data_IF_666081346434
#
_entry.id   IF_666081346434
#
_cell.length_a   1.000
_cell.length_b   1.000
_cell.length_c   1.000
_cell.angle_alpha   90.00
_cell.angle_beta   90.00
_cell.angle_gamma   90.00
#
_symmetry.space_group_name_H-M   'P 1'
#
loop_
_entity.id
_entity.type
_entity.pdbx_description
1 polymer ?
#
# COMPACT_ATOMS: atom_id res chain seq x y z
N UNK A 1 -9.66 -4.04 -28.07
CA UNK A 1 -8.62 -3.86 -29.43
C UNK A 1 -7.31 -3.90 -29.10
N UNK A 2 -6.45 -4.79 -29.20
CA UNK A 2 -5.11 -5.04 -29.01
C UNK A 2 -3.98 -3.69 -28.41
N UNK A 3 -3.88 -3.31 -27.76
CA UNK A 3 -2.73 -1.95 -27.33
C UNK A 3 -1.17 -2.43 -27.82
N UNK A 4 -0.93 -1.56 -28.64
CA UNK A 4 0.31 -1.86 -29.55
C UNK A 4 1.58 -1.69 -28.14
N UNK A 5 1.90 -2.17 -27.63
CA UNK A 5 3.14 -2.38 -26.86
C UNK A 5 4.32 -1.30 -26.82
N UNK A 6 5.07 -1.41 -28.27
CA UNK A 6 5.99 -0.61 -28.59
C UNK A 6 5.53 0.90 -28.77
N UNK A 7 4.61 1.12 -29.57
CA UNK A 7 3.79 2.43 -29.26
C UNK A 7 3.70 2.85 -27.65
N UNK A 8 3.06 2.05 -26.83
CA UNK A 8 2.71 2.50 -26.01
C UNK A 8 4.00 2.67 -24.87
N UNK A 9 4.81 2.09 -25.01
CA UNK A 9 6.58 2.12 -24.43
C UNK A 9 6.99 3.58 -25.32
N UNK A 10 7.10 4.06 -26.15
CA UNK A 10 7.24 5.39 -26.99
C UNK A 10 6.44 6.45 -26.70
N UNK A 11 5.50 6.43 -26.30
CA UNK A 11 3.97 7.18 -25.69
C UNK A 11 4.33 7.45 -24.03
N UNK A 12 4.79 6.79 -23.22
CA UNK A 12 4.99 6.71 -22.19
C UNK A 12 6.40 7.45 -21.89
N UNK A 13 7.41 6.92 -22.73
CA UNK A 13 8.76 7.97 -22.57
C UNK A 13 8.92 9.09 -22.93
N UNK A 14 8.20 9.34 -23.76
CA UNK A 14 8.09 10.80 -24.33
C UNK A 14 7.58 11.71 -23.23
N UNK A 15 6.22 10.97 -22.35
CA UNK A 15 5.54 11.63 -21.68
C UNK A 15 6.82 11.97 -19.97
N UNK A 16 7.22 11.11 -19.96
CA UNK A 16 8.41 11.35 -19.22
C UNK A 16 9.25 11.85 -18.87
N UNK A 17 9.91 12.32 -20.31
CA UNK A 17 11.04 13.14 -20.94
C UNK A 17 10.12 14.35 -20.78
N UNK A 18 9.40 14.54 -21.10
CA UNK A 18 7.88 16.00 -20.71
C UNK A 18 8.10 16.33 -19.33
N UNK A 19 7.59 15.60 -18.62
CA UNK A 19 7.24 15.79 -17.41
C UNK A 19 8.61 16.26 -16.26
N UNK A 20 9.27 15.43 -16.85
CA UNK A 20 10.78 15.36 -15.88
C UNK A 20 12.01 15.96 -16.67
N UNK A 21 11.45 17.03 -17.40
CA UNK A 21 12.55 17.52 -17.89
C UNK A 21 13.38 18.59 -17.53
N UNK A 22 15.27 18.04 -17.19
CA UNK A 22 16.11 18.24 -16.67
C UNK A 22 16.24 17.56 -15.48
N UNK A 23 15.89 16.61 -15.29
CA UNK A 23 16.16 15.42 -14.45
C UNK A 23 16.57 14.13 -14.79
N UNK A 24 17.70 13.41 -14.19
CA UNK A 24 18.42 12.51 -14.37
C UNK A 24 17.32 11.25 -14.37
N UNK A 25 16.75 10.28 -15.52
CA UNK A 25 15.71 9.45 -15.45
C UNK A 25 16.76 8.24 -16.11
N UNK A 26 17.97 8.27 -16.52
CA UNK A 26 18.62 6.94 -16.83
C UNK A 26 18.52 5.80 -16.47
N UNK A 27 18.70 5.79 -15.24
CA UNK A 27 19.07 4.52 -14.80
C UNK A 27 17.15 3.51 -14.66
N UNK A 28 16.33 4.86 -14.39
CA UNK A 28 14.64 4.42 -14.62
C UNK A 28 14.41 4.06 -15.98
N UNK A 29 14.86 4.29 -16.73
CA UNK A 29 14.49 3.72 -18.07
C UNK A 29 15.06 3.07 -18.50
N UNK A 30 16.63 2.49 -17.98
CA UNK A 30 17.36 1.00 -18.20
C UNK A 30 16.18 0.09 -17.30
N UNK A 31 16.09 0.27 -16.60
CA UNK A 31 15.10 -0.56 -15.15
C UNK A 31 13.39 -0.85 -15.78
N UNK A 32 13.48 0.56 -16.57
CA UNK A 32 11.80 0.44 -17.33
C UNK A 32 12.05 -0.57 -18.73
N UNK A 33 12.87 -0.53 -19.20
CA UNK A 33 13.35 -1.24 -20.69
C UNK A 33 13.47 -2.81 -20.24
N UNK A 34 13.98 -2.93 -19.24
CA UNK A 34 14.26 -4.39 -18.45
C UNK A 34 12.99 -5.37 -18.34
N UNK A 35 12.43 -4.26 -17.59
CA UNK A 35 10.78 -4.94 -17.04
C UNK A 35 9.49 -4.91 -17.91
N UNK A 36 9.69 -3.83 -18.87
CA UNK A 36 8.83 -3.51 -19.65
C UNK A 36 7.68 -4.48 -19.98
N UNK A 37 8.10 -5.70 -20.85
CA UNK A 37 7.31 -6.61 -21.66
C UNK A 37 6.85 -7.37 -20.14
N UNK A 38 7.11 -7.39 -19.07
CA UNK A 38 6.72 -8.51 -18.03
C UNK A 38 5.27 -7.56 -17.50
N UNK A 39 6.06 -6.63 -16.84
CA UNK A 39 5.24 -5.21 -16.86
C UNK A 39 3.75 -4.64 -17.00
N UNK A 40 3.90 -5.17 -18.71
CA UNK A 40 2.66 -4.51 -20.34
C UNK A 40 2.32 -5.90 -19.44
N UNK A 41 2.75 -7.26 -20.10
CA UNK A 41 1.60 -8.29 -19.89
C UNK A 41 0.99 -8.61 -18.66
N UNK A 42 1.54 -8.55 -17.42
CA UNK A 42 0.62 -8.77 -16.15
C UNK A 42 -0.77 -7.89 -15.91
N UNK A 43 0.23 -6.37 -16.36
CA UNK A 43 -1.23 -5.22 -16.50
C UNK A 43 -2.14 -5.44 -16.92
N UNK A 44 -1.63 -5.78 -18.20
CA UNK A 44 -2.81 -6.34 -19.69
C UNK A 44 -3.46 -7.46 -19.28
N UNK A 45 -3.11 -8.31 -18.36
CA UNK A 45 -3.74 -10.05 -17.96
C UNK A 45 -4.95 -9.15 -16.78
N UNK A 46 -4.92 -7.93 -15.98
CA UNK A 46 -5.67 -7.61 -14.90
C UNK A 46 -6.87 -6.54 -16.12
N UNK A 47 -6.11 -5.63 -16.43
CA UNK A 47 -7.19 -4.63 -17.23
C UNK A 47 -6.75 -4.35 -18.70
N UNK A 48 -6.21 -4.90 -19.19
CA UNK A 48 -6.67 -4.80 -20.86
C UNK A 48 -7.93 -5.01 -22.04
N UNK A 49 -9.31 -5.31 -21.11
CA UNK A 49 -10.12 -5.14 -21.62
C UNK A 49 -11.01 -3.78 -21.46
N UNK A 50 -9.92 -2.90 -20.61
CA UNK A 50 -10.50 -1.51 -20.25
C UNK A 50 -10.30 -0.31 -21.03
N UNK A 51 -11.08 0.29 -21.72
CA UNK A 51 -10.88 1.30 -22.67
C UNK A 51 -10.19 2.36 -22.04
N UNK A 52 -9.95 2.53 -21.19
CA UNK A 52 -8.63 3.75 -20.51
C UNK A 52 -7.39 3.11 -20.39
N UNK A 53 -7.22 1.99 -20.12
CA UNK A 53 -6.05 0.70 -20.26
C UNK A 53 -4.59 1.46 -20.62
N UNK A 54 -4.81 2.16 -21.76
CA UNK A 54 -3.24 2.96 -21.90
C UNK A 54 -3.00 3.96 -21.17
N UNK A 55 -4.36 4.77 -20.94
CA UNK A 55 -4.16 6.19 -20.02
C UNK A 55 -3.37 5.63 -18.51
N UNK A 56 -4.28 4.30 -17.69
CA UNK A 56 -3.83 3.60 -16.72
C UNK A 56 -2.54 3.41 -16.61
N UNK A 57 -2.30 2.80 -17.88
CA UNK A 57 -0.44 1.89 -17.49
C UNK A 57 0.03 2.94 -17.78
N UNK A 58 -0.01 4.29 -18.20
CA UNK A 58 0.75 5.65 -18.47
C UNK A 58 1.02 6.00 -16.91
N UNK A 59 -0.10 6.37 -16.42
CA UNK A 59 -0.27 6.49 -15.09
C UNK A 59 0.83 6.08 -14.05
N UNK A 60 0.38 4.61 -14.38
CA UNK A 60 1.39 3.00 -13.07
C UNK A 60 2.94 3.78 -13.44
N UNK A 61 3.21 3.82 -14.62
CA UNK A 61 4.74 4.44 -14.97
C UNK A 61 5.10 5.51 -14.25
N UNK A 62 4.18 6.25 -14.86
CA UNK A 62 4.88 7.85 -14.17
C UNK A 62 4.38 7.89 -12.60
N UNK A 63 4.05 7.38 -12.04
CA UNK A 63 3.84 7.27 -10.54
C UNK A 63 5.76 6.51 -10.28
N UNK A 64 6.00 5.01 -10.73
CA UNK A 64 6.44 4.39 -10.42
C UNK A 64 8.34 5.66 -10.30
N UNK A 65 7.89 6.55 -12.28
CA UNK A 65 9.16 7.65 -12.20
C UNK A 65 9.47 8.64 -11.29
N UNK A 66 8.23 8.61 -10.26
CA UNK A 66 8.29 10.01 -9.47
C UNK A 66 9.01 9.15 -7.78
N UNK A 67 8.77 7.94 -7.62
CA UNK A 67 8.76 7.54 -6.73
C UNK A 67 10.30 7.22 -6.91
N UNK A 68 11.15 6.72 -7.92
CA UNK A 68 12.41 6.44 -8.00
C UNK A 68 13.01 8.02 -8.03
N UNK A 69 12.98 9.10 -8.70
CA UNK A 69 13.06 10.48 -8.38
C UNK A 69 13.03 10.83 -7.33
N UNK A 70 12.37 10.32 -6.43
CA UNK A 70 11.96 10.95 -4.99
C UNK A 70 12.88 9.94 -4.02
N UNK A 71 13.48 9.16 -4.60
CA UNK A 71 14.39 7.76 -3.76
C UNK A 71 15.45 8.43 -3.49
N UNK A 72 15.58 8.80 -1.98
CA UNK A 72 17.30 8.85 -1.70
C UNK A 72 18.67 8.60 -2.29
N UNK A 73 19.71 8.62 -2.73
CA UNK A 73 21.04 8.20 -3.14
C UNK A 73 20.95 7.18 -2.37
N UNK A 74 21.51 7.34 -1.30
CA UNK A 74 21.72 6.19 -0.27
C UNK A 74 20.62 4.68 -0.50
N UNK A 75 19.60 5.37 -0.39
CA UNK A 75 18.42 4.01 -0.11
C UNK A 75 18.52 2.95 -1.61
N UNK A 76 19.00 4.23 -3.27
CA UNK A 76 18.71 3.40 -4.53
C UNK A 76 20.24 2.21 -4.19
N UNK A 77 21.51 2.98 -3.73
CA UNK A 77 22.56 2.10 -3.41
C UNK A 77 22.13 0.75 -2.66
N UNK A 78 21.86 0.86 -2.00
CA UNK A 78 21.01 -0.19 -0.99
C UNK A 78 20.18 -1.00 -1.61
N UNK A 79 19.37 -0.83 -2.49
CA UNK A 79 18.28 -1.18 -3.87
C UNK A 79 19.44 -2.09 -4.70
N UNK A 80 20.39 -1.48 -5.13
CA UNK A 80 21.63 -2.30 -5.93
C UNK A 80 22.28 -3.53 -5.55
N UNK A 81 22.43 -2.96 -3.95
CA UNK A 81 22.90 -4.17 -3.33
C UNK A 81 21.72 -5.25 -3.13
N UNK A 82 21.11 -5.03 -2.89
CA UNK A 82 20.24 -5.96 -2.87
C UNK A 82 19.35 -6.99 -3.71
N UNK A 83 19.66 -6.34 -4.76
CA UNK A 83 19.22 -7.09 -6.28
C UNK A 83 20.79 -7.93 -6.92
N UNK A 84 21.48 -7.62 -6.37
CA UNK A 84 22.39 -8.47 -6.61
C UNK A 84 22.43 -9.80 -5.62
N UNK A 85 22.27 -9.68 -4.71
CA UNK A 85 21.86 -10.81 -3.29
C UNK A 85 20.23 -10.46 -3.53
N UNK A 86 19.87 -11.44 -3.91
CA UNK A 86 18.38 -11.71 -3.84
C UNK A 86 18.11 -12.85 -2.72
N UNK A 87 18.53 -13.36 -2.18
CA UNK A 87 18.38 -14.09 -1.04
C UNK A 87 18.57 -13.17 0.24
N UNK A 88 19.10 -12.40 0.68
CA UNK A 88 19.46 -11.48 1.94
C UNK A 88 18.67 -11.27 2.33
N UNK A 89 17.17 -10.98 2.44
CA UNK A 89 15.94 -11.27 3.50
C UNK A 89 16.29 -12.82 4.14
N UNK A 90 16.19 -13.69 3.30
CA UNK A 90 16.53 -15.41 3.83
C UNK A 90 17.71 -15.18 4.83
N UNK A 91 18.42 -14.27 4.78
CA UNK A 91 20.17 -14.87 5.88
C UNK A 91 19.14 -15.14 6.97
N UNK A 92 20.18 -16.09 7.64
CA UNK A 92 19.82 -16.83 8.84
C UNK A 92 20.35 -15.99 10.05
N UNK A 93 21.10 -14.71 9.54
CA UNK A 93 21.26 -13.96 10.38
C UNK A 93 20.25 -12.68 11.28
N UNK A 94 19.56 -13.03 10.16
CA UNK A 94 18.44 -12.19 10.78
C UNK A 94 17.67 -12.62 12.29
N UNK A 95 17.58 -11.90 12.86
CA UNK A 95 16.98 -12.55 14.33
C UNK A 95 15.39 -11.49 15.05
N UNK A 96 14.16 -11.90 14.49
CA UNK A 96 13.18 -11.29 14.38
C UNK A 96 12.50 -11.17 16.02
N UNK A 97 12.07 -9.74 16.20
CA UNK A 97 10.97 -9.70 16.95
C UNK A 97 9.83 -8.76 16.81
N UNK A 98 8.74 -8.79 17.14
CA UNK A 98 7.29 -7.94 16.44
C UNK A 98 6.85 -7.38 17.81
N UNK A 99 6.68 -6.19 17.86
CA UNK A 99 6.14 -5.10 18.87
C UNK A 99 4.73 -4.22 18.58
N UNK A 100 4.47 -3.75 19.40
CA UNK A 100 3.55 -2.98 19.27
C UNK A 100 4.37 -1.81 20.46
N UNK A 101 4.14 -0.35 19.50
CA UNK A 101 5.04 0.51 19.96
C UNK A 101 4.33 0.79 21.48
N UNK A 102 3.15 0.77 21.66
CA UNK A 102 2.67 1.50 22.88
C UNK A 102 2.99 0.68 23.82
N UNK A 103 2.79 -1.01 23.63
CA UNK A 103 2.82 -1.56 24.64
C UNK A 103 4.80 -1.93 25.26
N UNK A 104 5.27 -1.62 24.15
CA UNK A 104 6.63 -1.72 24.27
C UNK A 104 7.37 -0.58 25.22
N UNK A 105 7.11 0.39 24.69
CA UNK A 105 7.82 1.70 24.89
C UNK A 105 7.06 2.94 25.00
N UNK A 106 5.61 3.16 24.67
CA UNK A 106 4.30 4.35 24.93
C UNK A 106 4.57 4.72 23.39
N UNK A 107 5.83 5.37 22.81
CA UNK A 107 5.49 5.82 21.87
C UNK A 107 6.73 5.74 21.12
N UNK A 108 7.51 6.23 19.62
CA UNK A 108 8.23 5.98 18.76
C UNK A 108 9.31 6.86 19.15
N UNK A 109 9.37 7.88 19.99
CA UNK A 109 10.90 8.56 20.77
C UNK A 109 10.71 7.64 22.13
N UNK A 110 10.00 7.09 22.77
CA UNK A 110 10.48 6.08 23.92
C UNK A 110 11.08 4.73 22.89
N UNK A 111 10.62 4.53 21.84
CA UNK A 111 11.45 3.24 21.00
C UNK A 111 13.02 3.39 20.76
N UNK A 112 13.18 4.45 20.09
CA UNK A 112 14.47 5.32 19.66
C UNK A 112 15.51 5.02 20.87
N UNK A 113 14.73 5.09 22.54
CA UNK A 113 15.59 4.94 23.49
C UNK A 113 16.08 3.17 23.81
N UNK A 114 14.74 2.22 22.90
CA UNK A 114 15.35 0.77 23.16
C UNK A 114 15.90 0.52 21.99
N UNK A 115 16.33 0.98 21.10
CA UNK A 115 17.32 0.51 20.11
C UNK A 115 18.60 -0.53 20.51
N UNK A 116 19.03 0.10 21.47
CA UNK A 116 20.35 -0.15 22.15
C UNK A 116 20.08 -1.57 22.96
N UNK A 117 19.14 -1.30 23.53
CA UNK A 117 18.75 -2.45 24.19
C UNK A 117 18.02 -3.81 23.31
N UNK A 118 18.08 -3.70 22.52
CA UNK A 118 17.42 -4.43 21.49
C UNK A 118 18.79 -5.45 20.35
N UNK A 119 19.43 -3.91 19.86
CA UNK A 119 20.71 -4.78 19.69
C UNK A 119 21.52 -5.31 20.72
N UNK A 120 21.49 -5.55 21.69
CA UNK A 120 22.28 -5.82 22.70
C UNK A 120 21.18 -7.28 22.99
N UNK A 121 20.31 -7.32 22.67
CA UNK A 121 19.51 -8.50 22.56
C UNK A 121 19.81 -9.45 22.01
N UNK A 122 20.51 -9.10 20.55
CA UNK A 122 20.91 -9.39 19.39
C UNK A 122 19.81 -9.29 18.57
N UNK A 123 18.32 -8.51 18.81
CA UNK A 123 17.35 -8.61 17.70
C UNK A 123 18.49 -7.26 16.96
N UNK A 124 17.76 -7.86 15.36
CA UNK A 124 18.57 -7.29 14.44
C UNK A 124 17.22 -6.85 13.33
N UNK A 125 15.86 -7.33 13.35
CA UNK A 125 14.73 -7.58 12.45
C UNK A 125 13.72 -7.20 13.54
N UNK A 126 13.23 -5.81 13.01
CA UNK A 126 12.12 -5.65 14.19
C UNK A 126 10.81 -5.17 13.55
N UNK A 127 9.77 -6.37 13.36
CA UNK A 127 8.47 -5.76 12.97
C UNK A 127 7.39 -4.36 13.96
N UNK A 128 7.16 -3.72 13.57
CA UNK A 128 6.18 -2.78 14.42
C UNK A 128 4.84 -2.97 13.89
N UNK A 129 4.19 -3.36 14.86
CA UNK A 129 2.19 -3.67 14.69
C UNK A 129 2.10 -2.06 13.84
N UNK A 130 0.63 -2.34 13.27
CA UNK A 130 0.21 -0.99 12.74
C UNK A 130 0.84 0.18 13.27
N UNK A 131 1.17 1.31 13.10
CA UNK A 131 1.44 3.02 13.49
C UNK A 131 0.58 3.45 12.53
N UNK A 132 0.21 3.78 11.39
CA UNK A 132 -0.89 4.34 10.85
C UNK A 132 -2.07 4.97 11.60
N UNK A 133 -2.49 6.19 10.78
CA UNK A 133 -3.32 6.86 11.54
C UNK A 133 -4.25 5.81 11.21
N UNK A 134 -5.48 5.50 12.30
CA UNK A 134 -6.75 4.74 12.75
C UNK A 134 -7.81 5.17 13.34
N UNK A 135 -9.19 4.93 13.15
CA UNK A 135 -10.28 5.26 13.85
C UNK A 135 -9.49 5.34 15.59
N UNK A 136 -10.27 5.80 16.67
CA UNK A 136 -10.48 5.86 18.35
C UNK A 136 -10.70 4.35 18.77
N UNK A 137 -11.97 4.43 17.90
CA UNK A 137 -12.15 3.01 18.30
C UNK A 137 -12.52 1.69 17.43
N UNK A 138 -13.51 2.09 16.47
CA UNK A 138 -13.40 0.69 15.29
C UNK A 138 -12.08 0.81 14.63
N UNK A 139 -10.91 0.51 14.99
CA UNK A 139 -9.63 0.12 14.60
C UNK A 139 -9.19 -1.49 14.36
N UNK A 140 -9.48 -2.01 14.79
CA UNK A 140 -9.21 -3.45 14.85
C UNK A 140 -7.45 -3.65 14.99
N UNK A 141 -7.12 -3.19 15.98
CA UNK A 141 -5.05 -3.11 16.70
C UNK A 141 -4.71 -2.24 15.54
N UNK A 142 -5.17 -1.39 14.60
CA UNK A 142 -4.99 -0.58 13.92
C UNK A 142 -4.43 -0.99 12.03
N UNK A 143 -5.36 -1.80 12.08
CA UNK A 143 -5.31 -2.62 10.72
C UNK A 143 -6.52 -1.87 9.86
N UNK A 144 -7.50 -0.92 10.66
CA UNK A 144 -8.66 0.18 9.63
C UNK A 144 -8.12 1.33 9.43
N UNK A 145 -7.06 1.35 8.61
CA UNK A 145 -6.63 2.12 8.38
C UNK A 145 -7.26 3.35 7.66
N UNK A 146 -7.00 4.72 8.34
CA UNK A 146 -7.93 5.81 7.65
C UNK A 146 -6.70 7.12 7.05
N UNK A 147 -5.54 6.93 7.35
CA UNK A 147 -4.47 7.20 6.17
C UNK A 147 -3.05 7.12 6.32
N UNK A 148 -2.72 6.60 5.09
CA UNK A 148 -1.54 5.71 4.95
C UNK A 148 -0.25 6.72 5.16
N UNK A 149 -0.64 8.13 5.12
CA UNK A 149 0.67 8.85 5.21
C UNK A 149 0.83 9.64 6.55
N UNK A 150 0.04 9.46 7.48
CA UNK A 150 0.36 10.10 8.57
C UNK A 150 0.36 9.02 9.49
N UNK A 151 1.15 8.91 10.73
CA UNK A 151 1.24 8.12 12.06
C UNK A 151 0.16 8.61 12.84
N UNK A 152 -0.31 7.85 13.48
CA UNK A 152 -1.09 7.88 14.65
C UNK A 152 -1.15 8.47 15.53
N UNK A 153 -1.25 9.55 16.05
CA UNK A 153 -0.59 10.80 16.38
C UNK A 153 -0.49 10.22 18.30
N UNK A 154 -1.12 9.43 19.06
CA UNK A 154 -0.09 8.91 20.04
C UNK A 154 0.80 8.38 20.20
N UNK A 155 1.18 7.25 18.55
CA UNK A 155 2.66 6.99 18.62
C UNK A 155 3.50 7.73 18.62
N UNK A 156 3.01 9.11 17.72
CA UNK A 156 4.61 9.90 16.97
C UNK A 156 4.12 10.60 15.80
N UNK A 157 5.48 10.42 14.68
CA UNK A 157 4.74 10.91 13.65
C UNK A 157 5.86 10.30 12.58
N UNK A 158 5.83 10.78 11.38
CA UNK A 158 6.16 10.30 10.10
C UNK A 158 7.94 10.31 10.24
N UNK A 159 8.48 11.79 10.67
CA UNK A 159 9.52 11.91 11.03
C UNK A 159 10.47 10.90 12.40
N UNK A 160 9.63 10.89 13.24
CA UNK A 160 9.85 9.91 13.99
C UNK A 160 10.53 8.75 13.43
N UNK A 161 9.86 7.80 12.65
CA UNK A 161 9.42 6.49 12.28
C UNK A 161 10.62 6.90 10.76
N UNK A 162 11.08 7.49 10.04
CA UNK A 162 12.51 8.20 9.16
C UNK A 162 13.44 8.00 10.17
N UNK A 163 13.59 8.56 11.42
CA UNK A 163 14.23 8.94 12.57
C UNK A 163 14.68 7.16 12.31
N UNK A 164 14.04 6.38 13.12
CA UNK A 164 14.40 5.11 13.32
C UNK A 164 14.71 3.93 11.96
N UNK A 165 14.08 4.23 11.04
CA UNK A 165 14.45 3.59 9.80
C UNK A 165 16.07 3.93 9.83
N UNK A 166 16.44 5.55 9.67
CA UNK A 166 18.12 5.58 9.38
C UNK A 166 18.81 5.21 10.60
N UNK A 167 18.34 5.41 11.77
CA UNK A 167 19.20 4.45 13.18
C UNK A 167 19.56 3.12 12.96
N UNK A 168 18.34 2.12 12.27
CA UNK A 168 18.04 0.87 12.09
C UNK A 168 19.14 0.62 10.64
N UNK A 169 18.95 1.38 9.54
CA UNK A 169 20.05 1.05 8.77
C UNK A 169 21.83 0.82 9.28
N UNK A 170 21.93 2.10 10.15
CA UNK A 170 23.24 2.22 10.76
C UNK A 170 23.78 1.54 11.47
N UNK A 171 22.77 0.84 12.43
CA UNK A 171 23.02 -0.57 12.96
C UNK A 171 22.73 -1.86 12.27
N UNK A 172 23.03 -1.60 11.12
CA UNK A 172 22.37 -2.84 10.12
C UNK A 172 21.21 -4.01 10.78
N UNK A 173 20.20 -3.31 11.09
CA UNK A 173 18.77 -3.73 11.91
C UNK A 173 17.85 -3.16 10.59
N UNK A 174 16.94 -4.43 10.54
CA UNK A 174 15.82 -4.37 9.40
C UNK A 174 14.60 -3.89 10.35
N UNK A 175 13.81 -3.15 9.50
CA UNK A 175 12.68 -2.34 10.12
C UNK A 175 11.37 -2.78 9.13
N UNK A 176 10.18 -3.43 9.78
CA UNK A 176 8.75 -3.76 8.97
C UNK A 176 8.05 -3.00 9.49
N UNK A 177 6.87 -2.90 8.69
CA UNK A 177 6.45 -1.85 9.27
C UNK A 177 4.90 -3.01 8.01
N UNK A 178 3.71 -2.81 8.80
CA UNK A 178 1.96 -3.22 7.62
C UNK A 178 1.76 -2.38 6.82
N UNK A 179 1.67 -2.97 5.62
CA UNK A 179 0.85 -2.38 5.04
C UNK A 179 -0.68 -3.14 3.78
N UNK A 180 -1.53 -2.41 5.12
CA UNK A 180 -2.68 -3.13 4.67
C UNK A 180 -3.08 -2.74 3.23
N UNK A 181 -3.57 -3.63 2.82
CA UNK A 181 -3.65 -3.50 0.72
C UNK A 181 -5.07 -3.65 0.64
N UNK A 182 -5.57 -4.90 1.04
CA UNK A 182 -7.13 -5.22 1.35
C UNK A 182 -7.99 -4.80 1.59
N UNK A 183 -8.14 -3.26 2.50
CA UNK A 183 -9.50 -2.52 2.87
C UNK A 183 -8.86 -1.31 3.50
N UNK A 184 -9.46 -0.19 3.38
CA UNK A 184 -9.35 0.56 4.17
C UNK A 184 -10.43 1.06 5.42
N UNK A 185 -10.08 2.28 6.33
CA UNK A 185 -11.18 2.13 7.37
C UNK A 185 -12.26 3.16 6.32
N UNK A 186 -13.23 3.23 7.02
CA UNK A 186 -14.55 4.01 6.62
C UNK A 186 -14.22 5.17 7.07
N UNK A 187 -13.35 5.67 8.19
CA UNK A 187 -12.87 7.10 8.21
C UNK A 187 -11.67 7.31 7.07
N UNK A 188 -11.48 6.24 6.39
CA UNK A 188 -10.42 7.28 5.39
C UNK A 188 -11.26 8.29 4.47
N UNK A 189 -10.38 8.66 3.95
CA UNK A 189 -10.82 10.06 2.76
C UNK A 189 -10.95 9.73 1.86
N UNK A 190 -11.42 8.88 0.79
CA UNK A 190 -12.10 7.92 -0.05
C UNK A 190 -13.16 7.16 0.45
N UNK A 191 -13.30 6.30 1.29
CA UNK A 191 -14.79 6.08 1.93
C UNK A 191 -15.36 7.05 2.73
N UNK A 192 -15.23 8.94 3.05
CA UNK A 192 -15.94 9.75 3.03
C UNK A 192 -16.42 10.16 2.12
N UNK A 193 -15.57 10.36 0.52
CA UNK A 193 -16.01 10.92 -0.94
C UNK A 193 -16.88 9.66 -1.12
N UNK A 194 -16.91 8.60 -0.94
CA UNK A 194 -17.47 7.64 -1.59
C UNK A 194 -19.20 8.15 -1.16
N UNK A 195 -19.44 7.59 0.82
CA UNK A 195 -20.61 8.83 1.17
C UNK A 195 -21.45 9.67 0.71
N UNK A 196 -20.27 10.56 0.11
CA UNK A 196 -20.63 12.21 -0.35
C UNK A 196 -21.28 12.10 -1.75
N UNK A 197 -21.42 10.47 -2.43
CA UNK A 197 -21.67 10.19 -3.56
C UNK A 197 -20.90 10.22 -4.70
N UNK A 198 -19.93 10.00 -4.57
CA UNK A 198 -18.62 10.50 -5.66
C UNK A 198 -17.85 9.35 -5.60
N UNK A 199 -18.98 9.17 -7.55
CA UNK A 199 -18.76 7.79 -8.51
C UNK A 199 -17.84 7.56 -8.45
N UNK A 200 -16.69 8.41 -8.49
CA UNK A 200 -14.47 7.89 -8.36
C UNK A 200 -14.43 7.66 -7.25
N UNK A 201 -15.13 7.72 -6.07
CA UNK A 201 -14.57 6.84 -4.93
C UNK A 201 -15.39 5.86 -4.75
N UNK A 202 -16.39 5.86 -4.72
CA UNK A 202 -17.32 4.92 -5.04
C UNK A 202 -16.94 3.55 -5.69
N UNK A 203 -16.33 3.68 -6.69
CA UNK A 203 -15.78 2.33 -7.89
C UNK A 203 -14.46 2.51 -7.32
N UNK A 204 -13.96 3.20 -5.68
CA UNK A 204 -12.81 2.16 -5.46
C UNK A 204 -12.91 1.29 -4.58
N UNK A 205 -13.95 0.79 -4.07
CA UNK A 205 -14.14 0.05 -3.28
C UNK A 205 -15.62 -1.03 -4.03
N UNK A 206 -15.92 -2.21 -3.42
CA UNK A 206 -16.85 -3.66 -3.61
C UNK A 206 -17.99 -2.84 -3.37
N UNK A 207 -19.01 -2.05 -4.10
CA UNK A 207 -20.37 -1.44 -4.18
C UNK A 207 -20.95 -1.91 -4.90
N UNK A 208 -22.42 -2.73 -4.20
CA UNK A 208 -23.57 -2.84 -5.08
C UNK A 208 -25.32 -1.80 -4.81
N UNK A 209 -26.12 -2.44 -5.78
CA UNK A 209 -26.87 -1.35 -5.53
C UNK A 209 -28.06 -2.03 -4.48
N UNK A 210 -27.81 -3.47 -4.71
CA UNK A 210 -28.94 -4.58 -4.04
C UNK A 210 -28.10 -5.63 -3.50
N UNK A 211 -28.83 -6.48 -3.59
CA UNK A 211 -28.39 -7.54 -2.54
C UNK A 211 -28.14 -8.84 -3.66
N UNK A 212 -28.22 -8.75 -4.70
CA UNK A 212 -28.22 -9.98 -6.12
C UNK A 212 -26.89 -9.95 -5.96
N UNK A 213 -26.00 -9.74 -6.04
CA UNK A 213 -24.43 -9.94 -5.84
C UNK A 213 -24.13 -10.55 -4.79
N UNK A 214 -24.23 -9.41 -3.47
CA UNK A 214 -23.63 -10.08 -2.32
C UNK A 214 -24.48 -11.68 -1.90
N UNK A 215 -25.57 -11.45 -2.28
CA UNK A 215 -26.42 -13.12 -1.50
C UNK A 215 -25.60 -14.14 -2.39
N UNK A 216 -25.22 -13.72 -3.79
CA UNK A 216 -24.65 -14.88 -4.59
C UNK A 216 -23.20 -15.38 -3.70
N UNK A 217 -22.49 -14.36 -3.72
CA UNK A 217 -21.01 -14.39 -2.85
C UNK A 217 -21.12 -15.12 -1.90
N UNK A 218 -21.94 -14.67 -0.15
CA UNK A 218 -22.35 -14.93 0.62
C UNK A 218 -22.46 -16.47 0.63
N UNK A 219 -22.76 -17.19 -0.44
CA UNK A 219 -23.36 -18.81 -0.46
C UNK A 219 -21.94 -19.27 -0.32
N UNK A 220 -20.63 -19.12 -1.05
CA UNK A 220 -19.18 -19.27 -0.97
C UNK A 220 -17.90 -18.64 -0.55
N UNK A 221 -18.13 -17.37 0.28
CA UNK A 221 -17.88 -16.89 0.97
C UNK A 221 -17.33 -17.29 2.63
N UNK A 222 -16.16 -17.18 2.93
CA UNK A 222 -16.07 -17.89 4.30
C UNK A 222 -16.33 -16.13 5.02
N UNK A 223 -17.06 -16.81 6.55
CA UNK A 223 -16.76 -15.05 7.02
C UNK A 223 -15.86 -15.37 8.00
N UNK A 224 -14.94 -13.99 8.10
CA UNK A 224 -13.72 -14.03 9.16
C UNK A 224 -14.11 -13.91 10.53
N UNK A 225 -14.80 -13.36 11.45
CA UNK A 225 -15.41 -13.26 12.31
C UNK A 225 -16.93 -13.13 12.16
N UNK A 226 -17.37 -14.37 12.26
CA UNK A 226 -18.37 -15.05 12.24
C UNK A 226 -19.92 -14.07 13.12
N UNK A 227 -18.76 -14.63 15.00
CA UNK A 227 -19.78 -14.14 16.06
C UNK A 227 -19.46 -12.61 16.40
N UNK A 228 -18.46 -11.59 15.91
CA UNK A 228 -18.42 -10.36 16.19
C UNK A 228 -18.85 -9.36 14.77
N UNK A 229 -18.72 -10.31 13.02
CA UNK A 229 -19.54 -9.46 12.14
C UNK A 229 -20.14 -10.24 11.12
N UNK A 230 -21.02 -10.82 11.53
CA UNK A 230 -21.59 -11.68 10.62
C UNK A 230 -21.88 -11.14 9.10
N UNK A 231 -21.58 -12.10 8.13
CA UNK A 231 -22.17 -11.29 6.83
C UNK A 231 -20.70 -10.60 6.43
N UNK A 232 -20.84 -10.61 4.84
CA UNK A 232 -19.40 -10.25 3.87
C UNK A 232 -19.95 -9.07 3.23
N UNK A 233 -20.77 -7.95 4.09
CA UNK A 233 -21.11 -6.94 2.99
C UNK A 233 -22.02 -5.93 4.36
N UNK A 234 -21.59 -4.92 4.22
CA UNK A 234 -22.52 -3.36 4.90
C UNK A 234 -23.39 -2.92 4.49
N UNK A 235 -24.69 -2.65 4.74
CA UNK A 235 -25.63 -2.03 3.79
C UNK A 235 -24.97 -0.30 4.46
N UNK A 236 -25.02 0.65 3.64
CA UNK A 236 -24.61 2.16 4.00
C UNK A 236 -26.22 2.86 3.33
N UNK A 237 -26.72 3.16 4.21
CA UNK A 237 -28.15 4.14 3.82
C UNK A 237 -28.21 5.37 3.92
N UNK A 238 -27.09 6.30 3.57
CA UNK A 238 -27.11 7.62 3.17
C UNK A 238 -26.48 7.28 1.68
N UNK A 239 -26.45 6.00 1.54
CA UNK A 239 -26.24 6.07 -0.11
C UNK A 239 -27.08 4.82 -0.91
N UNK A 240 -27.60 4.62 -0.03
CA UNK A 240 -28.42 2.94 -0.58
C UNK A 240 -27.55 1.98 -1.04
N UNK A 241 -26.32 1.74 -0.51
CA UNK A 241 -25.78 0.22 -1.29
C UNK A 241 -25.11 -0.06 -0.05
N UNK A 242 -24.41 -1.45 -0.81
CA UNK A 242 -23.67 -2.73 -0.35
C UNK A 242 -22.42 -2.37 -0.21
N UNK A 243 -21.57 -2.10 0.54
CA UNK A 243 -19.69 -2.64 0.49
C UNK A 243 -19.85 -3.65 0.72
N UNK A 244 -18.58 -4.42 -0.07
CA UNK A 244 -18.11 -5.56 0.84
C UNK A 244 -17.43 -5.76 1.78
N UNK A 245 -16.97 -5.88 2.73
CA UNK A 245 -16.75 -6.07 4.25
C UNK A 245 -16.16 -7.46 4.87
N UNK A 246 -15.10 -7.87 4.25
CA UNK A 246 -14.87 -9.17 4.59
C UNK A 246 -14.24 -9.44 6.29
N UNK A 247 -13.66 -8.41 6.60
CA UNK A 247 -13.46 -8.19 8.41
C UNK A 247 -14.13 -7.85 8.93
N UNK A 248 -14.46 -6.48 9.20
CA UNK A 248 -15.49 -5.50 9.92
C UNK A 248 -16.22 -4.69 9.32
N UNK A 249 -17.14 -4.62 9.93
CA UNK A 249 -18.32 -3.39 8.91
C UNK A 249 -17.84 -2.16 8.73
N UNK A 250 -16.56 -1.44 9.48
CA UNK A 250 -15.77 -0.25 9.35
C UNK A 250 -15.04 -0.33 8.37
N UNK A 251 -14.16 -1.98 8.01
CA UNK A 251 -13.06 -1.97 7.22
C UNK A 251 -13.62 -2.55 5.53
N UNK A 252 -13.53 -1.35 4.97
CA UNK A 252 -14.13 -1.37 3.13
C UNK A 252 -12.92 -2.03 2.19
N UNK A 253 -13.71 -3.30 1.89
CA UNK A 253 -12.75 -3.62 0.88
C UNK A 253 -12.43 -3.40 -0.66
N UNK A 254 -11.09 -2.47 -0.93
CA UNK A 254 -10.96 -1.93 -2.09
C UNK A 254 -11.05 -3.01 -3.26
N UNK A 255 -11.57 -2.07 -4.34
CA UNK A 255 -11.48 -2.88 -5.69
C UNK A 255 -10.73 -2.72 -6.70
N UNK A 256 -9.33 -4.00 -6.74
CA UNK A 256 -8.51 -3.74 -7.22
C UNK A 256 -9.02 -4.30 -8.35
N UNK A 257 -10.06 -4.30 -9.82
CA UNK A 257 -10.73 -4.50 -10.56
C UNK A 257 -10.37 -3.08 -11.50
N UNK A 258 -10.58 -2.23 -10.44
CA UNK A 258 -10.29 -0.79 -10.66
C UNK A 258 -8.70 -0.47 -10.63
N UNK A 259 -8.33 -0.27 -12.04
CA UNK A 259 -6.28 0.09 -11.86
C UNK A 259 -5.99 1.23 -11.24
N UNK A 260 -7.43 2.56 -10.45
CA UNK A 260 -6.81 3.52 -9.85
C UNK A 260 -6.22 3.04 -8.95
N UNK A 261 -7.24 2.32 -7.79
CA UNK A 261 -7.07 1.53 -6.55
C UNK A 261 -5.55 0.62 -6.33
N UNK A 262 -4.97 0.39 -7.65
CA UNK A 262 -3.60 -0.41 -8.13
C UNK A 262 -2.56 1.06 -7.36
N UNK A 263 -2.72 2.32 -8.25
CA UNK A 263 -2.07 2.95 -9.05
C UNK A 263 -1.58 3.79 -7.25
N UNK A 264 -3.11 3.70 -7.21
CA UNK A 264 -2.82 4.98 -5.39
C UNK A 264 -1.99 4.09 -4.52
N UNK A 265 -1.97 2.89 -4.53
CA UNK A 265 -1.77 1.68 -3.16
C UNK A 265 0.17 1.84 -3.60
N UNK A 266 0.15 1.37 -5.17
CA UNK A 266 1.93 2.07 -5.50
C UNK A 266 2.28 3.38 -4.82
N UNK A 267 1.44 4.14 -4.87
CA UNK A 267 1.93 5.64 -4.99
C UNK A 267 2.36 6.10 -3.05
N UNK A 268 1.23 5.04 -2.38
CA UNK A 268 1.67 4.60 -0.92
C UNK A 268 2.78 4.49 -0.93
N UNK A 269 3.23 3.17 -0.85
CA UNK A 269 4.54 2.20 -0.96
C UNK A 269 5.91 3.08 -1.06
#
# INVERSE_FOLDING_TARGET
MSVNKDKLLHDVVSLLSKKHAGKDLSEFLVRLGAQFGEVFAKFTRLYGERADFSNRFSELVLALAEMHLAREPELRDLDRQREEDKDWIMSPNWVATMLYVDRFSKNLKGFMQKIDYLEELGVNYVHLMPLLKMPQEANDGGYAVSDYRTVEKRFGSMADIRKIAKTFRAKNMLLELDLVLNHTSNEHEWAKKALQGEKEYQDMYYMYDDRSMPDAFEQTLPEIFPENAPGNFTYLPTINKWVFTVFNTYQWDLNYTNPKVFIEMIKIL
#
